data_IF_105673573160
#
_entry.id   IF_105673573160
#
_cell.length_a   1.000
_cell.length_b   1.000
_cell.length_c   1.000
_cell.angle_alpha   90.00
_cell.angle_beta   90.00
_cell.angle_gamma   90.00
#
_symmetry.space_group_name_H-M   'P 1'
#
loop_
_entity.id
_entity.type
_entity.pdbx_description
1 polymer ?
#
# COMPACT_ATOMS: atom_id res chain seq x y z
N UNK A 1 -33.14 10.58 -48.35
CA UNK A 1 -32.07 10.24 -49.51
C UNK A 1 -30.96 10.31 -49.43
N UNK A 2 -30.64 9.45 -49.40
CA UNK A 2 -29.26 8.71 -50.33
C UNK A 2 -27.65 9.52 -49.59
N UNK A 3 -26.81 8.95 -49.63
CA UNK A 3 -26.27 7.36 -49.87
C UNK A 3 -24.45 7.52 -48.98
N UNK A 4 -24.34 6.43 -48.55
CA UNK A 4 -23.94 5.62 -49.10
C UNK A 4 -21.98 5.79 -50.09
N UNK A 5 -21.03 5.52 -49.47
CA UNK A 5 -20.39 3.59 -48.79
C UNK A 5 -19.18 4.09 -48.85
N UNK A 6 -18.37 3.28 -48.38
CA UNK A 6 -17.61 2.44 -48.52
C UNK A 6 -16.23 2.81 -49.15
N UNK A 7 -15.13 1.91 -49.07
CA UNK A 7 -14.44 0.51 -48.91
C UNK A 7 -12.99 0.74 -48.76
N UNK A 8 -12.76 -0.06 -47.40
CA UNK A 8 -12.34 -1.51 -47.98
C UNK A 8 -10.23 -0.95 -48.33
N UNK A 9 -9.32 -1.50 -47.63
CA UNK A 9 -8.84 -2.35 -48.06
C UNK A 9 -7.58 -2.61 -48.53
N UNK A 10 -6.41 -2.98 -47.93
CA UNK A 10 -5.40 -4.46 -48.73
C UNK A 10 -3.96 -4.10 -47.92
N UNK A 11 -3.62 -4.98 -47.04
CA UNK A 11 -2.79 -6.00 -47.10
C UNK A 11 -1.50 -5.98 -48.42
N UNK A 12 -0.05 -6.03 -48.28
CA UNK A 12 0.56 -6.81 -48.54
C UNK A 12 1.95 -6.74 -48.11
N UNK A 13 2.01 -8.41 -47.72
CA UNK A 13 3.15 -8.56 -47.15
C UNK A 13 3.97 -8.50 -48.57
N UNK A 14 5.54 -8.82 -48.07
CA UNK A 14 6.50 -9.49 -48.63
C UNK A 14 7.62 -9.80 -47.91
N UNK A 15 7.47 -11.29 -48.11
CA UNK A 15 9.10 -12.09 -47.37
C UNK A 15 10.77 -11.79 -48.47
N UNK A 16 11.22 -11.92 -48.29
CA UNK A 16 12.40 -12.49 -49.27
C UNK A 16 13.93 -11.95 -48.08
N UNK A 17 14.90 -12.35 -47.80
CA UNK A 17 15.81 -14.12 -48.11
C UNK A 17 17.17 -13.71 -47.80
N UNK A 18 17.76 -14.36 -46.75
CA UNK A 18 18.90 -14.96 -46.68
C UNK A 18 20.24 -14.61 -47.66
N UNK A 19 21.36 -14.28 -47.50
CA UNK A 19 22.64 -14.58 -47.67
C UNK A 19 23.63 -14.77 -46.51
N UNK A 20 24.14 -16.06 -46.07
CA UNK A 20 25.20 -16.65 -45.90
C UNK A 20 26.45 -16.28 -46.78
N UNK A 21 27.84 -15.52 -45.44
CA UNK A 21 28.66 -16.11 -46.37
C UNK A 21 29.78 -15.78 -45.02
N UNK A 22 30.20 -17.22 -45.06
CA UNK A 22 31.38 -17.74 -44.27
C UNK A 22 32.79 -17.12 -44.71
N UNK A 23 33.67 -16.64 -43.69
CA UNK A 23 35.14 -17.27 -43.83
C UNK A 23 36.09 -17.25 -42.54
N UNK A 24 36.26 -18.49 -42.55
CA UNK A 24 37.02 -18.69 -41.32
C UNK A 24 38.44 -17.98 -41.51
N UNK A 25 39.44 -17.67 -40.85
CA UNK A 25 40.66 -18.00 -40.43
C UNK A 25 41.69 -17.54 -39.72
N UNK A 26 42.30 -18.25 -39.17
CA UNK A 26 42.94 -18.76 -37.78
C UNK A 26 43.54 -17.49 -37.10
N UNK A 27 43.41 -18.51 -35.56
CA UNK A 27 44.98 -18.62 -35.11
C UNK A 27 45.69 -17.30 -34.46
N UNK A 28 45.61 -16.67 -32.83
CA UNK A 28 46.74 -15.95 -32.49
C UNK A 28 46.59 -16.29 -30.82
N UNK A 29 47.01 -17.35 -30.24
CA UNK A 29 46.34 -16.98 -28.55
C UNK A 29 47.94 -16.48 -28.11
N UNK A 30 48.28 -15.70 -27.59
CA UNK A 30 48.94 -15.60 -26.43
C UNK A 30 48.34 -15.24 -24.78
N UNK A 31 48.32 -15.57 -23.80
CA UNK A 31 48.59 -15.76 -22.28
C UNK A 31 47.85 -14.67 -21.28
N UNK A 32 46.86 -15.64 -20.67
CA UNK A 32 46.75 -14.84 -19.87
C UNK A 32 47.54 -14.06 -18.81
N UNK A 33 46.89 -13.16 -18.21
CA UNK A 33 47.36 -12.61 -16.94
C UNK A 33 46.34 -12.76 -15.88
N UNK A 34 47.36 -13.02 -14.22
CA UNK A 34 46.65 -13.19 -13.15
C UNK A 34 44.94 -12.76 -12.92
N UNK A 35 44.22 -13.80 -11.87
CA UNK A 35 43.20 -13.44 -11.40
C UNK A 35 43.57 -12.58 -10.18
N UNK A 36 42.57 -11.43 -10.19
CA UNK A 36 42.51 -10.58 -8.68
C UNK A 36 41.51 -11.36 -7.76
N UNK A 37 41.80 -12.49 -6.73
CA UNK A 37 41.72 -12.01 -5.30
C UNK A 37 40.48 -11.64 -5.59
N UNK A 38 38.99 -12.32 -5.53
CA UNK A 38 37.86 -11.56 -4.73
C UNK A 38 38.05 -11.58 -3.14
N UNK A 39 37.58 -10.66 -2.95
CA UNK A 39 37.70 -10.19 -1.55
C UNK A 39 35.90 -10.72 -1.24
N UNK A 40 35.61 -11.10 -0.11
CA UNK A 40 34.55 -11.65 -0.25
C UNK A 40 33.24 -10.53 0.08
N UNK A 41 32.57 -10.59 -1.00
CA UNK A 41 31.55 -9.70 -0.50
C UNK A 41 30.48 -10.36 0.71
N UNK A 42 30.63 -9.06 1.55
CA UNK A 42 29.89 -9.07 2.85
C UNK A 42 28.48 -9.53 2.21
N UNK A 43 27.65 -10.51 2.71
CA UNK A 43 26.61 -11.15 3.18
C UNK A 43 25.19 -10.17 3.18
N UNK A 44 24.27 -9.69 2.72
CA UNK A 44 23.64 -8.69 2.92
C UNK A 44 22.95 -9.07 4.04
N UNK A 45 22.56 -8.09 5.23
CA UNK A 45 22.53 -8.26 6.65
C UNK A 45 20.86 -8.67 6.34
N UNK A 46 20.94 -9.90 6.94
CA UNK A 46 19.17 -10.40 6.89
C UNK A 46 18.43 -9.75 7.47
N UNK A 47 17.25 -8.69 7.02
CA UNK A 47 16.61 -7.94 7.67
C UNK A 47 15.91 -9.66 8.47
N UNK A 48 16.19 -8.87 9.78
CA UNK A 48 15.45 -10.00 10.95
C UNK A 48 14.01 -9.37 10.54
N UNK A 49 13.27 -10.48 10.15
CA UNK A 49 11.60 -9.90 10.18
C UNK A 49 11.30 -10.14 11.57
N UNK A 50 10.02 -9.03 12.24
CA UNK A 50 9.64 -9.19 13.42
C UNK A 50 8.57 -10.78 13.53
N UNK A 51 9.82 -11.15 14.19
CA UNK A 51 8.45 -12.63 15.22
C UNK A 51 7.18 -12.22 16.14
N UNK A 52 6.42 -12.07 15.57
CA UNK A 52 5.18 -11.88 16.73
C UNK A 52 5.56 -13.04 17.76
N UNK A 53 5.95 -12.72 18.52
CA UNK A 53 6.20 -13.83 20.18
C UNK A 53 4.87 -13.74 21.35
N UNK A 54 3.85 -13.33 20.87
CA UNK A 54 2.54 -12.81 21.40
C UNK A 54 1.42 -13.81 20.97
N UNK A 55 0.31 -14.23 21.92
CA UNK A 55 -0.79 -14.67 21.11
C UNK A 55 -1.73 -13.71 20.48
N UNK A 56 -2.02 -14.62 19.09
CA UNK A 56 -2.88 -13.27 18.21
C UNK A 56 -4.18 -13.21 19.11
N UNK A 57 -4.80 -11.89 18.14
CA UNK A 57 -6.35 -11.45 18.56
C UNK A 57 -5.83 -10.32 19.70
N UNK A 58 -4.66 -10.26 20.33
CA UNK A 58 -3.90 -9.35 21.16
C UNK A 58 -3.77 -8.25 21.21
N UNK A 59 -4.33 -7.02 22.10
CA UNK A 59 -4.20 -5.49 22.00
C UNK A 59 -2.67 -5.35 21.96
N UNK A 60 -1.52 -4.59 21.31
CA UNK A 60 -0.45 -4.35 21.15
C UNK A 60 -0.27 -2.91 21.74
N UNK A 61 -0.75 -2.38 20.97
CA UNK A 61 -0.68 -0.71 21.20
C UNK A 61 -2.27 0.27 20.98
N UNK A 62 -2.40 1.25 21.24
CA UNK A 62 -3.20 1.63 20.85
C UNK A 62 -2.96 3.43 20.07
N UNK A 63 -3.97 3.81 18.95
CA UNK A 63 -3.46 4.83 18.25
C UNK A 63 -4.58 5.45 18.25
N UNK A 64 -3.90 6.75 19.11
CA UNK A 64 -4.88 8.01 18.68
C UNK A 64 -4.82 9.03 17.59
N UNK A 65 -5.55 9.01 16.56
CA UNK A 65 -5.72 10.03 15.24
C UNK A 65 -6.73 10.95 15.79
N UNK A 66 -6.16 11.99 16.17
CA UNK A 66 -6.40 13.68 16.16
C UNK A 66 -6.25 14.03 14.98
N UNK A 67 -8.03 14.70 14.47
CA UNK A 67 -8.49 15.12 13.41
C UNK A 67 -8.62 16.59 13.49
N UNK A 68 -8.34 17.27 12.66
CA UNK A 68 -8.66 18.71 12.86
C UNK A 68 -10.34 19.14 13.07
N UNK A 69 -10.40 19.90 14.18
CA UNK A 69 -11.73 20.76 14.22
C UNK A 69 -13.06 19.05 14.46
N UNK A 70 -12.64 17.43 13.99
CA UNK A 70 -13.49 16.82 14.47
C UNK A 70 -13.23 16.14 15.66
N UNK A 71 -12.26 15.86 16.25
CA UNK A 71 -11.64 15.19 17.62
C UNK A 71 -10.56 13.76 17.45
N UNK A 72 -10.63 13.02 18.26
CA UNK A 72 -9.81 11.62 18.79
C UNK A 72 -10.21 10.23 17.97
N UNK A 73 -10.22 9.97 17.29
CA UNK A 73 -10.47 8.20 16.82
C UNK A 73 -9.51 7.91 17.69
N UNK A 74 -9.37 6.62 18.91
CA UNK A 74 -9.04 5.53 19.17
C UNK A 74 -9.08 4.37 18.27
N UNK A 75 -7.68 4.18 18.38
CA UNK A 75 -7.70 2.39 17.47
C UNK A 75 -6.94 1.44 18.35
N UNK A 76 -7.24 0.48 18.23
CA UNK A 76 -6.34 -0.54 19.25
C UNK A 76 -5.74 -1.36 17.93
N UNK A 77 -4.17 -1.48 18.03
CA UNK A 77 -3.20 -2.35 17.46
C UNK A 77 -2.95 -3.69 17.52
N UNK A 78 -3.00 -4.66 16.27
CA UNK A 78 -3.12 -6.16 16.41
C UNK A 78 -1.76 -6.27 16.22
N UNK A 79 -0.36 -6.65 16.94
CA UNK A 79 0.88 -6.27 16.50
C UNK A 79 1.49 -7.69 16.00
N UNK A 80 0.57 -9.13 16.51
CA UNK A 80 0.58 -10.02 16.60
C UNK A 80 0.11 -11.31 15.90
N UNK A 81 -0.84 -10.12 15.22
CA UNK A 81 -1.70 -10.78 13.72
C UNK A 81 -0.87 -9.92 12.48
N UNK A 82 -0.57 -8.64 12.55
CA UNK A 82 0.29 -7.78 11.57
C UNK A 82 1.25 -7.09 12.00
N UNK A 83 1.95 -7.96 12.30
CA UNK A 83 3.61 -7.48 12.95
C UNK A 83 4.40 -5.69 12.21
N UNK A 84 4.19 -6.54 10.73
CA UNK A 84 4.80 -5.65 9.91
C UNK A 84 4.18 -4.07 9.83
N UNK A 85 2.97 -4.59 9.40
CA UNK A 85 2.13 -3.46 9.31
C UNK A 85 2.19 -2.64 10.67
N UNK A 86 1.66 -3.27 11.52
CA UNK A 86 1.80 -2.50 13.23
C UNK A 86 3.25 -1.30 13.03
N UNK A 87 4.15 -2.54 12.71
CA UNK A 87 5.45 -2.01 13.29
C UNK A 87 5.48 -0.47 12.55
N UNK A 88 5.34 -0.49 10.99
CA UNK A 88 5.76 0.06 9.98
C UNK A 88 4.60 1.54 10.65
N UNK A 89 3.27 1.48 10.81
CA UNK A 89 2.32 2.48 11.41
C UNK A 89 2.97 3.44 12.35
N UNK A 90 3.48 2.47 13.76
CA UNK A 90 4.25 2.72 14.74
C UNK A 90 5.16 3.58 14.60
N UNK A 91 6.72 3.04 13.77
CA UNK A 91 7.53 4.05 13.49
C UNK A 91 7.15 5.26 12.84
N UNK A 92 6.06 5.28 11.55
CA UNK A 92 5.73 6.39 11.10
C UNK A 92 4.98 7.56 11.83
N UNK A 93 4.04 6.62 12.81
CA UNK A 93 3.31 8.09 14.16
C UNK A 93 4.23 8.56 14.67
N UNK A 94 5.20 7.85 15.55
CA UNK A 94 6.43 8.36 16.13
C UNK A 94 7.08 9.41 15.65
N UNK A 95 7.76 8.83 14.40
CA UNK A 95 8.36 9.94 13.41
C UNK A 95 7.65 11.59 13.18
N UNK A 96 6.35 11.45 13.48
CA UNK A 96 5.28 12.38 12.89
C UNK A 96 5.33 12.53 11.57
N UNK A 97 5.05 11.97 10.83
CA UNK A 97 5.01 11.52 9.62
C UNK A 97 3.72 11.57 9.03
N UNK A 98 2.67 11.33 10.01
CA UNK A 98 1.32 11.77 9.35
C UNK A 98 0.78 13.09 9.80
N UNK A 99 1.34 13.72 10.39
CA UNK A 99 0.82 15.13 10.86
C UNK A 99 1.39 15.75 9.78
N UNK A 100 -0.37 16.63 9.36
CA UNK A 100 -0.60 17.38 8.99
C UNK A 100 -0.98 16.51 7.17
N UNK A 101 -0.91 15.26 7.28
CA UNK A 101 -1.35 14.83 6.19
C UNK A 101 -2.88 14.64 5.98
N UNK A 102 -2.99 13.59 4.99
CA UNK A 102 -5.17 14.00 4.47
C UNK A 102 -5.58 13.10 4.91
N UNK A 103 -7.15 12.82 4.75
CA UNK A 103 -7.80 11.63 3.84
C UNK A 103 -8.12 12.20 2.76
N UNK A 104 -7.98 11.90 1.89
CA UNK A 104 -7.77 12.47 0.43
C UNK A 104 -9.00 11.22 -0.23
N UNK A 105 -9.09 10.53 0.07
CA UNK A 105 -10.34 9.61 -0.47
C UNK A 105 -11.50 8.71 0.66
N UNK A 106 -12.30 9.22 0.05
CA UNK A 106 -13.39 8.98 0.72
C UNK A 106 -15.12 8.65 0.68
N UNK A 107 -15.20 7.33 1.18
CA UNK A 107 -16.73 6.68 0.25
C UNK A 107 -17.48 6.10 1.36
N UNK A 108 -18.61 6.99 1.28
CA UNK A 108 -19.68 7.03 2.50
C UNK A 108 -20.50 5.48 2.16
N UNK A 109 -20.51 4.75 3.42
CA UNK A 109 -20.27 3.41 3.31
C UNK A 109 -19.63 2.34 2.77
N UNK A 110 -18.29 2.83 3.00
CA UNK A 110 -16.85 2.26 2.19
C UNK A 110 -16.35 2.62 3.58
N UNK A 111 -15.34 3.46 3.28
CA UNK A 111 -14.30 3.47 3.77
C UNK A 111 -13.38 5.02 3.56
N UNK A 112 -12.86 5.60 4.72
CA UNK A 112 -11.79 7.18 4.38
C UNK A 112 -10.62 6.29 4.43
N UNK A 113 -9.58 6.83 3.61
CA UNK A 113 -8.25 6.40 3.07
C UNK A 113 -8.09 7.65 3.35
N UNK A 114 -6.69 7.73 3.70
CA UNK A 114 -5.36 9.14 4.20
C UNK A 114 -3.93 8.39 4.24
N UNK A 115 -3.24 9.02 5.24
CA UNK A 115 -1.42 9.11 4.99
C UNK A 115 -0.58 8.79 3.95
N UNK A 116 -1.45 9.40 3.00
CA UNK A 116 -0.50 9.63 1.64
C UNK A 116 0.54 11.28 1.62
N UNK A 117 1.39 11.20 1.68
CA UNK A 117 1.97 12.77 1.14
C UNK A 117 1.60 13.66 0.50
N UNK A 118 1.45 12.85 -0.96
CA UNK A 118 0.63 13.84 -1.72
C UNK A 118 -0.70 14.18 -1.82
N UNK A 119 -1.40 13.66 -1.06
CA UNK A 119 -2.69 13.81 -0.48
C UNK A 119 -3.95 13.63 -1.88
N UNK A 120 -3.10 12.91 -2.54
CA UNK A 120 -4.28 12.64 -4.12
C UNK A 120 -3.87 10.91 -4.12
N UNK A 121 -3.41 9.82 -3.32
CA UNK A 121 -3.10 8.60 -3.72
C UNK A 121 -1.79 7.89 -4.07
N UNK A 122 -0.80 9.03 -4.84
CA UNK A 122 0.26 8.20 -5.23
C UNK A 122 1.54 8.67 -4.57
N UNK A 123 1.55 8.81 -3.17
CA UNK A 123 2.36 9.52 -2.38
C UNK A 123 2.53 7.87 -1.42
N UNK A 124 3.89 7.75 -0.67
CA UNK A 124 3.76 6.85 0.67
C UNK A 124 5.13 7.55 1.37
N UNK A 125 5.45 6.77 2.37
CA UNK A 125 6.98 7.02 3.40
C UNK A 125 8.14 6.65 2.17
N UNK A 126 8.19 6.04 1.19
CA UNK A 126 9.22 5.59 0.31
C UNK A 126 9.89 4.36 0.75
N UNK A 127 9.26 3.70 1.83
CA UNK A 127 9.47 2.35 2.12
C UNK A 127 8.77 1.47 1.36
N UNK A 128 8.48 0.57 1.05
CA UNK A 128 7.10 -0.43 0.66
C UNK A 128 7.70 -1.76 1.68
N UNK A 129 6.36 -2.17 2.34
CA UNK A 129 6.32 -3.50 3.05
C UNK A 129 5.86 -4.36 3.06
N UNK A 130 6.08 -5.77 3.17
CA UNK A 130 5.09 -7.05 3.13
C UNK A 130 3.93 -6.55 3.21
N UNK A 131 2.66 -7.57 2.82
CA UNK A 131 1.65 -7.22 2.43
C UNK A 131 1.05 -8.47 3.40
N UNK A 132 0.19 -8.05 4.83
CA UNK A 132 -0.32 -9.41 5.42
C UNK A 132 -1.53 -9.85 5.73
N UNK A 133 -1.57 -10.87 4.30
CA UNK A 133 -2.89 -11.14 4.34
C UNK A 133 -2.78 -12.38 3.37
N UNK A 134 -3.80 -13.41 3.24
CA UNK A 134 -4.01 -14.75 3.10
C UNK A 134 -3.12 -15.32 1.28
N UNK A 135 -3.74 -13.73 0.70
CA UNK A 135 -3.53 -14.44 -0.97
C UNK A 135 -2.38 -13.74 -1.15
N UNK A 136 -0.95 -14.01 -0.22
CA UNK A 136 0.17 -13.35 0.02
C UNK A 136 0.98 -14.36 0.74
N UNK A 137 0.23 -15.23 1.17
CA UNK A 137 0.49 -16.55 2.42
C UNK A 137 0.96 -16.16 3.25
N UNK A 138 0.67 -15.28 4.34
CA UNK A 138 0.80 -14.63 5.42
C UNK A 138 -0.33 -14.79 5.96
N UNK A 139 -0.40 -15.48 6.84
CA UNK A 139 -1.95 -15.73 7.97
C UNK A 139 -2.24 -14.85 9.02
N UNK A 140 -3.47 -14.04 8.70
CA UNK A 140 -3.71 -12.89 8.97
C UNK A 140 -5.21 -13.40 8.95
N UNK A 141 -5.88 -13.35 10.62
CA UNK A 141 -6.91 -13.69 10.71
C UNK A 141 -7.90 -12.25 10.73
N UNK A 142 -7.84 -10.92 10.95
CA UNK A 142 -8.44 -9.93 11.39
C UNK A 142 -9.63 -9.28 9.39
N UNK A 143 -10.79 -8.98 10.10
CA UNK A 143 -11.59 -9.08 8.74
C UNK A 143 -12.01 -7.38 9.02
N UNK A 144 -11.96 -7.04 7.55
CA UNK A 144 -12.71 -5.51 7.19
C UNK A 144 -14.35 -5.51 7.55
N UNK A 145 -14.75 -5.83 8.77
CA UNK A 145 -15.66 -5.10 9.29
C UNK A 145 -15.91 -3.26 10.13
N UNK A 146 -16.63 -3.08 10.23
CA UNK A 146 -16.77 -1.51 10.15
C UNK A 146 -15.26 -0.93 11.58
N UNK A 147 -15.12 -0.41 11.65
CA UNK A 147 -14.34 0.47 12.10
C UNK A 147 -12.45 -0.61 11.81
N UNK A 148 -12.73 -1.37 10.96
CA UNK A 148 -11.04 -1.93 11.26
C UNK A 148 -10.31 -0.89 10.11
N UNK A 149 -8.86 -0.41 10.54
CA UNK A 149 -8.13 0.07 9.93
C UNK A 149 -6.97 -1.30 8.91
N UNK A 150 -6.88 -0.60 7.99
CA UNK A 150 -6.27 -2.02 6.65
C UNK A 150 -4.93 -0.95 5.91
N UNK A 151 -3.69 -1.27 5.79
CA UNK A 151 -2.22 -0.90 4.64
C UNK A 151 -3.36 -0.95 3.37
N UNK A 152 -3.87 0.22 3.21
CA UNK A 152 -3.52 0.66 1.37
C UNK A 152 -1.96 0.09 0.59
N UNK A 153 -2.64 -0.05 -0.58
CA UNK A 153 -2.01 -0.74 -1.27
C UNK A 153 -1.69 -0.71 -2.72
N UNK A 154 -0.83 -0.80 -3.97
CA UNK A 154 -1.27 -0.79 -5.38
C UNK A 154 -1.26 -2.38 -5.81
N UNK A 155 -1.33 -2.61 -7.26
CA UNK A 155 -1.59 -4.05 -7.52
C UNK A 155 -0.47 -5.15 -7.50
N UNK A 156 0.14 -4.30 -6.73
CA UNK A 156 1.71 -5.47 -6.31
C UNK A 156 1.65 -5.84 -4.47
N UNK A 157 1.44 -7.05 -4.13
CA UNK A 157 0.73 -7.67 -2.65
C UNK A 157 2.09 -6.55 -1.84
N UNK A 158 3.06 -6.64 -2.03
CA UNK A 158 4.19 -6.12 -1.14
C UNK A 158 4.97 -4.33 -1.64
N UNK A 159 3.38 -3.52 -1.94
CA UNK A 159 3.25 -2.41 -2.36
C UNK A 159 2.62 -1.20 -1.13
N UNK A 160 2.37 -1.67 -0.32
CA UNK A 160 2.05 -0.92 1.10
C UNK A 160 3.29 -0.08 1.64
N UNK A 161 3.03 1.04 2.18
CA UNK A 161 4.29 1.94 2.75
C UNK A 161 3.42 2.88 3.73
N UNK A 162 2.67 3.93 3.72
CA UNK A 162 2.32 4.75 4.78
C UNK A 162 0.61 4.93 4.81
N UNK A 163 0.12 4.67 3.33
CA UNK A 163 -1.56 5.05 3.43
C UNK A 163 -1.99 3.63 4.02
N UNK A 164 -3.64 4.57 4.80
CA UNK A 164 -3.85 3.60 5.59
C UNK A 164 -5.66 4.10 5.24
N UNK A 165 -6.78 2.91 5.43
CA UNK A 165 -7.91 3.57 5.48
C UNK A 165 -8.36 2.77 6.80
N UNK A 166 -9.64 3.47 6.83
CA UNK A 166 -10.95 2.86 8.17
C UNK A 166 -12.12 2.71 7.61
N UNK A 167 -12.36 1.50 7.53
CA UNK A 167 -14.00 1.09 7.10
C UNK A 167 -15.05 1.55 8.03
N UNK A 168 -15.66 2.16 7.26
CA UNK A 168 -17.10 2.85 7.59
C UNK A 168 -17.91 2.09 7.48
N UNK A 169 -18.51 0.83 7.26
CA UNK A 169 -19.13 -0.45 7.29
C UNK A 169 -18.49 -1.90 6.62
N UNK A 170 -18.99 -3.19 6.88
CA UNK A 170 -18.74 -4.13 6.82
C UNK A 170 -17.78 -4.09 5.27
N UNK A 171 -17.47 -4.77 4.80
CA UNK A 171 -16.82 -5.07 3.64
C UNK A 171 -15.73 -6.18 3.57
N UNK A 172 -16.25 -7.53 3.85
CA UNK A 172 -15.40 -8.19 3.84
C UNK A 172 -15.12 -9.27 2.81
N UNK A 173 -15.79 -9.09 1.65
CA UNK A 173 -14.43 -9.16 0.21
C UNK A 173 -13.12 -8.56 -0.12
N UNK A 174 -12.45 -7.40 1.09
CA UNK A 174 -11.11 -7.50 1.86
C UNK A 174 -10.70 -8.25 1.81
N UNK A 175 -11.19 -9.18 2.64
CA UNK A 175 -10.67 -10.72 3.56
C UNK A 175 -9.74 -11.02 2.80
N UNK A 176 -8.31 -11.51 2.99
CA UNK A 176 -7.52 -11.88 2.56
C UNK A 176 -6.76 -11.71 1.60
N UNK A 177 -7.23 -10.06 0.69
CA UNK A 177 -6.77 -8.88 -0.12
C UNK A 177 -5.64 -8.01 0.52
N UNK A 178 -6.12 -7.57 1.92
CA UNK A 178 -4.92 -6.45 2.46
C UNK A 178 -5.56 -6.82 3.87
N UNK A 179 -3.94 -5.84 4.45
CA UNK A 179 -4.02 -6.39 5.81
C UNK A 179 -4.52 -5.23 6.73
N UNK A 180 -5.44 -6.16 7.30
CA UNK A 180 -6.05 -4.86 8.55
C UNK A 180 -4.95 -5.57 9.55
N UNK A 181 -5.03 -4.55 10.14
CA UNK A 181 -4.08 -4.43 11.73
C UNK A 181 -4.26 -3.65 13.10
N UNK A 182 -5.79 -3.29 12.73
CA UNK A 182 -6.31 -3.43 13.95
C UNK A 182 -8.10 -2.29 13.90
N UNK A 183 -8.79 -2.14 14.99
CA UNK A 183 -9.77 -1.58 15.14
C UNK A 183 -10.07 -0.41 15.59
N UNK A 184 -11.29 0.51 15.76
CA UNK A 184 -11.12 1.58 16.13
C UNK A 184 -12.37 1.37 17.41
N UNK A 185 -12.18 1.45 18.45
CA UNK A 185 -12.51 1.85 19.48
C UNK A 185 -13.02 2.34 20.50
N UNK A 186 -13.05 4.08 19.91
CA UNK A 186 -13.22 4.94 20.31
C UNK A 186 -13.54 5.68 19.47
N UNK A 187 -14.55 7.16 19.02
CA UNK A 187 -14.33 7.62 17.78
C UNK A 187 -14.73 7.35 16.18
N UNK A 188 -15.76 6.37 16.88
CA UNK A 188 -16.61 5.62 15.59
C UNK A 188 -17.71 6.85 14.48
N UNK A 189 -18.08 7.63 15.61
CA UNK A 189 -19.09 8.91 15.52
C UNK A 189 -18.51 9.85 14.24
N UNK A 190 -17.10 9.98 14.60
CA UNK A 190 -16.50 10.97 13.76
C UNK A 190 -16.07 10.54 12.57
N UNK A 191 -15.47 9.02 12.65
CA UNK A 191 -15.74 8.53 10.97
C UNK A 191 -16.93 8.52 10.45
N UNK A 192 -18.35 8.07 11.26
CA UNK A 192 -19.63 8.75 10.28
C UNK A 192 -19.97 9.98 9.45
N UNK A 193 -19.03 11.45 10.91
CA UNK A 193 -19.55 12.34 10.28
C UNK A 193 -18.60 12.69 8.92
N UNK A 194 -17.20 11.75 9.08
CA UNK A 194 -16.66 12.54 7.94
C UNK A 194 -17.49 12.13 6.60
N UNK A 195 -17.08 10.83 6.96
CA UNK A 195 -17.94 9.94 5.80
C UNK A 195 -19.17 10.55 5.08
N UNK A 196 -20.17 10.58 6.23
CA UNK A 196 -21.18 11.04 5.51
C UNK A 196 -21.58 12.70 5.05
N UNK A 197 -20.53 13.50 5.79
CA UNK A 197 -20.57 14.84 5.22
C UNK A 197 -19.98 15.01 3.88
N UNK A 198 -18.61 14.04 4.11
CA UNK A 198 -17.97 13.90 2.51
C UNK A 198 -18.33 14.55 1.54
N UNK A 199 -17.74 15.47 0.30
CA UNK A 199 -18.38 15.36 -1.16
C UNK A 199 -17.32 15.03 -2.17
N UNK A 200 -17.07 13.89 -2.75
CA UNK A 200 -16.12 14.09 -3.23
C UNK A 200 -16.85 13.98 -5.06
N UNK A 201 -15.90 14.21 -5.60
CA UNK A 201 -15.79 15.14 -7.14
C UNK A 201 -15.95 13.82 -8.10
N UNK A 202 -16.03 12.78 -7.69
CA UNK A 202 -15.66 11.26 -8.32
C UNK A 202 -16.47 10.27 -7.41
N UNK A 203 -16.99 9.42 -8.68
CA UNK A 203 -17.49 8.06 -8.16
C UNK A 203 -16.12 6.92 -7.41
N UNK A 204 -14.62 6.97 -7.42
CA UNK A 204 -13.98 6.85 -6.68
C UNK A 204 -13.35 7.44 -5.31
N UNK A 205 -14.28 7.99 -4.99
CA UNK A 205 -14.41 8.78 -3.77
C UNK A 205 -13.32 9.97 -3.14
N UNK A 206 -12.96 10.78 -4.89
CA UNK A 206 -11.72 11.54 -4.47
C UNK A 206 -12.22 13.31 -3.49
N UNK A 207 -11.38 13.34 -2.44
CA UNK A 207 -11.92 14.56 -1.79
C UNK A 207 -11.03 16.22 -2.65
N UNK A 208 -11.55 16.87 -2.67
CA UNK A 208 -11.08 17.96 -3.55
C UNK A 208 -9.57 18.45 -1.94
N UNK A 209 -8.63 19.17 -2.05
CA UNK A 209 -7.65 19.44 -1.55
C UNK A 209 -7.93 20.34 -0.22
N UNK A 210 -8.94 21.07 -0.72
CA UNK A 210 -9.17 22.00 0.28
C UNK A 210 -10.32 21.67 1.79
N UNK A 211 -10.67 20.37 1.17
CA UNK A 211 -11.75 19.87 1.91
C UNK A 211 -11.76 18.17 2.54
N UNK A 212 -10.33 18.29 2.18
CA UNK A 212 -9.49 16.81 3.34
C UNK A 212 -9.56 17.02 4.29
N UNK A 213 -9.97 16.27 5.48
CA UNK A 213 -9.76 16.02 6.76
C UNK A 213 -8.74 16.02 6.91
N UNK A 214 -8.01 16.82 7.91
CA UNK A 214 -6.32 17.32 8.53
C UNK A 214 -6.44 15.84 9.63
N UNK A 215 -5.26 15.49 9.62
CA UNK A 215 -4.44 14.45 10.85
C UNK A 215 -3.72 15.37 11.16
N UNK A 216 -4.04 16.36 12.15
CA UNK A 216 -3.30 17.17 13.20
C UNK A 216 -1.73 15.90 14.01
N UNK A 217 -2.35 15.02 14.38
CA UNK A 217 -1.36 14.02 14.73
C UNK A 217 -1.94 12.80 15.07
N UNK A 218 -0.75 11.48 15.06
CA UNK A 218 -1.06 10.27 15.73
C UNK A 218 -0.12 9.80 17.04
N UNK A 219 -0.90 9.74 18.27
CA UNK A 219 0.04 9.32 19.31
C UNK A 219 0.27 7.82 19.14
N UNK A 220 0.93 7.02 19.77
CA UNK A 220 0.81 5.61 20.12
C UNK A 220 1.29 5.36 21.66
N UNK A 221 0.39 4.49 21.91
CA UNK A 221 0.41 4.19 23.45
C UNK A 221 0.43 2.59 23.27
N UNK A 222 1.76 2.47 24.07
CA UNK A 222 1.25 0.79 24.33
C UNK A 222 0.00 0.30 25.38
N UNK A 223 -0.34 -0.87 25.15
CA UNK A 223 -1.42 -1.88 25.57
C UNK A 223 -1.21 -2.25 27.12
#
# INVERSE_FOLDING_TARGET
>A
MKTRKHIMLMMAVLMCALMLCSCRLAADEPAAPAEPTAEPAAEPAESAEPTAEGEKGQITHYAEIDIADQGVITVALYGNDAPISVANFVKLANEGFYNGLTFHRIISGFMMQGGDPNGNGTGGSGENIRGEFSANGVDNALSHTRGAISMARSMNYDSASSQFFIMHQDYTSLDGQYAVFGYVTDGMDIVDDICESAKPTDNNGTIPADEQPVINSITIKEA
#
